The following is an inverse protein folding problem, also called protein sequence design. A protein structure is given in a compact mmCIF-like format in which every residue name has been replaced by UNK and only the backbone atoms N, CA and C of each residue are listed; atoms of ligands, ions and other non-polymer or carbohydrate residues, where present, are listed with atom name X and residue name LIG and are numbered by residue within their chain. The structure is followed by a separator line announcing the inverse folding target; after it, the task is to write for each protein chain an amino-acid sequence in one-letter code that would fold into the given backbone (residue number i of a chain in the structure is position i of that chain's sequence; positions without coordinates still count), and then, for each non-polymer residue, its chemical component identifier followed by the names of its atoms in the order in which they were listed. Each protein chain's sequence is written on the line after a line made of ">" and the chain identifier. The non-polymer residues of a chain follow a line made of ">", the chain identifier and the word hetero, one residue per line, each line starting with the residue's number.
data_IF_732935178663
#
_entry.id   IF_732935178663
#
_cell.length_a   1.000
_cell.length_b   1.000
_cell.length_c   1.000
_cell.angle_alpha   90.00
_cell.angle_beta   90.00
_cell.angle_gamma   90.00
#
_symmetry.space_group_name_H-M   'P 1'
#
loop_
_entity.id
_entity.type
_entity.pdbx_description
1 polymer ?
#
# COMPACT_ATOMS: atom_id res chain seq x y z
N UNK A 1 -18.38 -0.92 -11.93
CA UNK A 1 -17.92 0.02 -10.63
C UNK A 1 -16.39 -0.22 -10.39
N UNK A 2 -15.77 0.45 -10.30
CA UNK A 2 -14.30 -0.07 -10.11
C UNK A 2 -13.10 0.04 -8.69
N UNK A 3 -14.36 0.08 -7.72
CA UNK A 3 -14.20 -0.57 -6.13
C UNK A 3 -15.17 -0.79 -5.82
N UNK A 4 -15.12 -2.19 -5.44
CA UNK A 4 -15.87 -2.69 -4.07
C UNK A 4 -15.34 -2.09 -2.46
N UNK A 5 -15.89 -1.57 -1.99
CA UNK A 5 -15.39 -0.94 -0.63
C UNK A 5 -15.46 -2.29 0.08
N UNK A 6 -16.36 -3.40 0.01
CA UNK A 6 -16.34 -4.27 1.00
C UNK A 6 -15.01 -5.45 0.32
N UNK A 7 -14.63 -5.69 -0.92
CA UNK A 7 -13.45 -6.29 -1.13
C UNK A 7 -12.36 -5.57 -0.43
N UNK A 8 -11.08 -7.15 -0.35
CA UNK A 8 -10.05 -6.74 0.43
C UNK A 8 -9.06 -5.84 -1.47
N UNK A 9 -8.98 -4.72 -0.50
CA UNK A 9 -7.59 -3.40 -1.38
C UNK A 9 -6.43 -4.35 -1.38
N UNK A 10 -5.82 -3.71 -2.16
CA UNK A 10 -4.44 -3.96 -2.45
C UNK A 10 -3.97 -5.20 -3.87
N UNK A 11 -5.32 -5.45 -4.24
CA UNK A 11 -5.09 -6.66 -5.66
C UNK A 11 -5.33 -5.37 -6.80
N UNK A 12 -3.91 -5.55 -7.72
CA UNK A 12 -4.26 -5.27 -8.92
C UNK A 12 -5.35 -5.29 -9.60
N UNK A 13 -6.54 -4.94 -10.02
CA UNK A 13 -7.64 -5.53 -10.70
C UNK A 13 -7.67 -7.39 -10.29
N UNK A 14 -7.62 -7.12 -9.58
CA UNK A 14 -8.59 -8.63 -8.58
C UNK A 14 -7.48 -9.94 -9.47
N UNK A 15 -6.47 -9.96 -9.70
CA UNK A 15 -5.23 -10.85 -9.92
C UNK A 15 -4.14 -10.80 -8.47
N UNK A 16 -4.34 -12.31 -8.08
CA UNK A 16 -4.21 -12.44 -6.59
C UNK A 16 -2.68 -12.43 -6.62
N UNK A 17 -1.90 -12.53 -7.48
CA UNK A 17 -0.24 -12.25 -7.43
C UNK A 17 -0.21 -11.18 -6.86
N UNK A 18 -0.98 -10.06 -7.31
CA UNK A 18 -0.40 -9.06 -7.11
C UNK A 18 -1.07 -8.37 -5.44
N UNK A 19 -1.76 -9.41 -5.15
CA UNK A 19 -2.74 -9.21 -3.88
C UNK A 19 -1.65 -8.67 -2.60
N UNK A 20 -1.41 -8.28 -1.18
CA UNK A 20 -0.94 -7.81 -0.12
C UNK A 20 -1.03 -9.36 0.39
N UNK A 21 -0.01 -9.86 0.26
CA UNK A 21 -0.27 -11.30 1.21
C UNK A 21 1.39 -11.72 1.51
N UNK A 22 1.49 -11.89 2.75
CA UNK A 22 3.08 -12.13 3.09
C UNK A 22 3.11 -13.80 3.20
N UNK A 23 2.20 -14.98 2.28
CA UNK A 23 2.09 -16.17 2.16
C UNK A 23 2.57 -16.93 4.17
N UNK A 24 3.29 -17.50 3.64
CA UNK A 24 3.96 -18.16 5.14
C UNK A 24 5.37 -17.99 5.88
N UNK A 25 5.76 -16.89 5.09
CA UNK A 25 6.86 -16.50 4.83
C UNK A 25 8.33 -16.60 4.89
N UNK A 26 7.86 -18.11 4.20
CA UNK A 26 9.31 -18.94 3.09
C UNK A 26 10.20 -18.17 3.12
N UNK A 27 9.74 -16.77 2.15
CA UNK A 27 10.93 -16.02 1.90
C UNK A 27 12.01 -15.47 2.93
N UNK A 28 11.86 -15.06 4.01
CA UNK A 28 12.32 -14.44 5.24
C UNK A 28 13.37 -15.66 5.51
N UNK A 29 12.99 -17.13 5.25
CA UNK A 29 13.97 -17.87 6.24
C UNK A 29 14.89 -18.26 4.68
N UNK A 30 14.93 -18.03 3.41
CA UNK A 30 15.61 -18.65 2.67
C UNK A 30 17.05 -18.15 2.53
N UNK A 31 18.31 -19.10 2.11
CA UNK A 31 19.36 -18.55 2.57
C UNK A 31 20.08 -18.46 1.31
N UNK A 32 19.36 -18.77 -0.01
CA UNK A 32 20.51 -18.74 -1.14
C UNK A 32 20.13 -18.35 -2.34
N UNK A 33 19.28 -17.59 -2.42
CA UNK A 33 18.50 -16.49 -2.82
C UNK A 33 17.29 -17.09 -3.92
N UNK A 34 16.55 -18.26 -3.24
CA UNK A 34 15.93 -18.82 -3.55
C UNK A 34 14.41 -18.61 -3.70
N UNK A 35 14.00 -17.49 -3.06
CA UNK A 35 12.91 -16.44 -2.87
C UNK A 35 13.62 -14.85 -3.12
N UNK A 36 12.80 -14.21 -3.94
CA UNK A 36 12.81 -12.89 -4.15
C UNK A 36 12.07 -12.11 -3.33
N UNK A 37 10.48 -12.37 -2.75
CA UNK A 37 9.58 -11.90 -2.21
C UNK A 37 9.27 -12.06 -0.71
N UNK A 38 8.74 -11.62 0.29
CA UNK A 38 8.42 -12.39 1.47
C UNK A 38 7.65 -13.67 1.47
N UNK A 39 6.42 -14.15 0.30
CA UNK A 39 5.74 -15.70 0.68
C UNK A 39 6.65 -16.11 0.28
N UNK A 40 7.97 -15.91 -0.35
CA UNK A 40 9.03 -17.24 -0.81
C UNK A 40 8.79 -17.42 -2.65
N UNK A 41 8.08 -16.23 -2.99
CA UNK A 41 7.77 -16.27 -4.88
C UNK A 41 9.58 -16.07 -5.36
N UNK A 42 9.71 -16.83 -6.19
CA UNK A 42 11.04 -16.43 -6.91
C UNK A 42 11.13 -15.72 -7.79
N UNK A 43 9.92 -15.31 -7.86
CA UNK A 43 9.71 -13.87 -9.28
C UNK A 43 9.63 -12.64 -8.56
N UNK A 44 10.26 -11.48 -8.83
CA UNK A 44 9.92 -10.21 -8.39
C UNK A 44 8.96 -9.40 -8.94
N UNK A 45 7.78 -9.36 -8.44
CA UNK A 45 6.79 -8.06 -8.14
C UNK A 45 6.69 -7.32 -7.71
N UNK A 46 7.06 -5.96 -8.21
CA UNK A 46 7.35 -4.82 -7.37
C UNK A 46 5.70 -4.26 -7.03
N UNK A 47 5.04 -4.67 -7.64
CA UNK A 47 3.16 -4.21 -7.40
C UNK A 47 3.16 -5.30 -6.33
N UNK A 48 3.30 -6.28 -6.04
CA UNK A 48 3.13 -6.89 -4.77
C UNK A 48 4.22 -6.98 -3.92
N UNK A 49 5.60 -6.56 -4.11
CA UNK A 49 6.51 -6.04 -3.00
C UNK A 49 5.76 -4.69 -2.57
N UNK A 50 5.43 -3.89 -2.87
CA UNK A 50 4.69 -2.82 -2.16
C UNK A 50 3.79 -2.93 -1.39
N UNK A 51 2.84 -3.61 -1.93
CA UNK A 51 1.97 -4.14 -1.46
C UNK A 51 1.79 -4.83 0.17
N UNK A 52 2.68 -5.72 0.11
CA UNK A 52 3.14 -6.37 1.10
C UNK A 52 4.15 -5.41 1.94
N UNK A 53 4.61 -4.58 1.59
CA UNK A 53 5.63 -3.44 2.78
C UNK A 53 4.18 -2.87 3.54
N UNK A 54 3.45 -2.17 2.43
CA UNK A 54 2.31 -1.77 3.72
C UNK A 54 1.47 -2.81 3.92
N UNK A 55 1.17 -4.27 4.27
CA UNK A 55 0.61 -4.82 5.38
C UNK A 55 1.66 -4.66 6.41
N UNK A 56 3.35 -4.92 6.19
CA UNK A 56 4.27 -5.20 6.98
C UNK A 56 4.12 -3.74 8.10
N UNK A 57 4.16 -2.86 7.24
CA UNK A 57 3.72 -1.58 8.22
C UNK A 57 2.40 -1.74 9.39
N UNK A 58 1.21 -2.03 8.85
CA UNK A 58 -0.40 -2.53 9.35
C UNK A 58 0.01 -3.14 10.32
N UNK A 59 0.95 -4.19 10.30
CA UNK A 59 1.38 -5.51 11.20
C UNK A 59 2.21 -4.93 12.82
N UNK A 60 3.44 -3.97 12.11
CA UNK A 60 4.33 -3.54 13.10
C UNK A 60 3.15 -2.78 14.08
N UNK A 61 2.93 -1.71 13.20
CA UNK A 61 1.73 -1.34 14.62
C UNK A 61 0.54 -1.91 15.31
N UNK A 62 0.23 -2.82 14.76
CA UNK A 62 -1.04 -4.01 15.57
C UNK A 62 0.19 -4.83 16.94
N UNK A 63 1.42 -4.72 16.12
CA UNK A 63 2.18 -5.35 17.27
C UNK A 63 2.85 -4.74 18.38
N UNK A 64 2.98 -3.17 17.78
CA UNK A 64 3.33 -2.37 18.72
C UNK A 64 2.74 -1.82 19.70
N UNK A 65 0.94 -1.48 19.40
CA UNK A 65 0.10 -1.52 20.21
C UNK A 65 -0.30 -2.88 21.19
N UNK A 66 -0.18 -4.29 20.56
CA UNK A 66 -0.25 -5.19 21.58
C UNK A 66 1.47 -4.80 22.36
N UNK A 67 2.55 -4.57 22.25
CA UNK A 67 3.33 -4.38 23.09
C UNK A 67 3.04 -3.49 24.55
N UNK A 68 3.07 -2.03 23.88
CA UNK A 68 3.04 -0.98 24.24
C UNK A 68 1.87 0.16 24.68
N UNK A 69 0.37 -0.28 24.39
CA UNK A 69 -0.58 0.22 23.60
C UNK A 69 -1.64 0.85 25.35
N UNK A 70 -0.75 0.17 26.13
CA UNK A 70 -0.89 0.56 27.51
C UNK A 70 -0.04 2.12 27.99
N UNK A 71 1.08 2.03 27.42
CA UNK A 71 2.07 3.44 27.75
C UNK A 71 2.19 4.07 26.57
N UNK A 72 1.60 4.09 24.94
CA UNK A 72 1.75 4.90 24.06
C UNK A 72 0.52 4.28 23.41
N UNK A 73 -0.11 5.46 22.74
CA UNK A 73 -0.99 5.52 21.52
C UNK A 73 0.20 5.32 20.19
N UNK A 74 -0.51 3.66 19.66
CA UNK A 74 -0.63 3.58 18.35
C UNK A 74 -1.27 2.87 17.03
N UNK A 75 -0.94 4.28 16.56
CA UNK A 75 -2.25 3.92 15.41
C UNK A 75 -1.76 3.76 13.86
N UNK A 76 -2.37 3.17 13.10
CA UNK A 76 -1.94 2.83 11.07
C UNK A 76 -2.70 3.82 10.29
N UNK A 77 -2.56 4.55 9.94
CA UNK A 77 -3.31 5.77 9.40
C UNK A 77 -3.03 5.75 7.63
N UNK A 78 -4.29 5.57 7.00
CA UNK A 78 -4.60 5.63 5.12
C UNK A 78 -4.71 7.21 4.95
N UNK A 79 -4.22 8.25 4.48
CA UNK A 79 -4.84 9.61 3.99
C UNK A 79 -5.86 8.97 3.15
N UNK A 80 -5.77 8.11 2.37
CA UNK A 80 -6.70 8.12 1.02
C UNK A 80 -5.14 8.24 0.11
N UNK A 81 -5.82 8.17 -1.42
CA UNK A 81 -5.40 8.58 -2.29
C UNK A 81 -4.89 9.72 -2.43
N UNK A 82 -3.48 9.77 -3.09
CA UNK A 82 -3.38 11.42 -2.83
C UNK A 82 -2.11 11.36 -4.46
N UNK A 83 -2.75 11.32 -5.35
CA UNK A 83 -1.72 11.24 -6.32
C UNK A 83 -0.57 12.37 -7.14
N UNK A 84 -0.94 13.82 -6.37
CA UNK A 84 -0.14 14.73 -6.47
C UNK A 84 1.55 14.61 -5.53
N UNK A 85 1.26 13.56 -4.93
CA UNK A 85 2.93 13.29 -4.08
C UNK A 85 4.23 13.05 -5.42
N UNK A 86 5.03 12.78 -4.85
CA UNK A 86 6.25 12.25 -5.55
C UNK A 86 6.14 10.71 -5.73
N UNK A 87 5.34 9.94 -4.96
CA UNK A 87 4.95 8.17 -4.91
C UNK A 87 5.02 7.50 -6.21
N UNK A 88 4.39 8.38 -7.10
CA UNK A 88 4.07 7.68 -8.75
C UNK A 88 5.53 8.52 -9.85
N UNK A 89 6.28 9.13 -8.81
CA UNK A 89 7.47 9.88 -9.96
C UNK A 89 8.53 8.46 -10.84
N UNK A 90 8.31 7.05 -10.00
CA UNK A 90 8.78 6.06 -11.21
C UNK A 90 7.93 5.78 -12.30
N UNK A 91 6.85 5.71 -12.16
CA UNK A 91 5.57 5.31 -12.82
C UNK A 91 5.30 6.47 -13.43
N UNK A 92 5.51 7.21 -13.58
CA UNK A 92 5.72 8.57 -14.65
C UNK A 92 6.75 8.47 -15.38
N UNK A 93 8.12 8.42 -14.92
CA UNK A 93 9.14 7.87 -15.73
C UNK A 93 9.19 6.76 -16.87
N UNK A 94 8.62 5.37 -16.69
CA UNK A 94 8.39 4.39 -16.85
C UNK A 94 7.29 4.47 -17.68
N UNK A 95 5.88 5.28 -17.22
CA UNK A 95 5.00 4.72 -18.17
C UNK A 95 4.24 6.39 -18.04
N UNK A 96 4.56 7.50 -18.42
CA UNK A 96 4.35 8.65 -17.91
C UNK A 96 2.71 8.53 -19.04
N UNK A 97 2.13 8.47 -19.82
CA UNK A 97 0.84 8.72 -20.43
C UNK A 97 -0.09 7.42 -19.45
N UNK A 98 0.55 6.12 -19.55
CA UNK A 98 -0.26 5.86 -17.99
C UNK A 98 -0.65 6.51 -16.78
N UNK A 99 0.40 6.80 -16.62
CA UNK A 99 0.33 7.66 -14.83
C UNK A 99 -1.05 9.11 -15.24
N UNK A 100 -0.40 9.73 -16.53
CA UNK A 100 -1.28 10.49 -16.77
C UNK A 100 -3.18 10.11 -16.67
N UNK A 101 -3.22 8.99 -17.15
CA UNK A 101 -5.11 8.80 -17.77
C UNK A 101 -4.97 7.90 -16.14
N UNK A 102 -4.58 7.23 -15.31
CA UNK A 102 -4.68 7.10 -13.72
C UNK A 102 -5.07 8.09 -13.46
N UNK A 103 -3.89 8.87 -13.21
CA UNK A 103 -3.94 10.31 -12.62
C UNK A 103 -5.30 11.34 -12.85
N UNK A 104 -5.81 11.49 -13.84
CA UNK A 104 -6.76 12.13 -14.65
C UNK A 104 -8.18 11.38 -14.16
N UNK A 105 -8.16 9.93 -14.31
CA UNK A 105 -9.75 8.99 -14.16
C UNK A 105 -9.43 8.99 -12.65
N UNK A 106 -8.61 9.19 -11.68
CA UNK A 106 -9.00 8.83 -10.27
C UNK A 106 -9.01 10.50 -9.74
N UNK A 107 -8.81 11.50 -10.23
CA UNK A 107 -9.21 13.15 -10.19
C UNK A 107 -10.26 13.26 -10.02
N UNK A 108 -10.57 13.18 -11.40
CA UNK A 108 -11.71 14.16 -12.51
C UNK A 108 -12.88 13.26 -12.80
N UNK A 109 -12.72 11.63 -12.34
CA UNK A 109 -14.07 11.04 -13.03
C UNK A 109 -13.99 10.25 -12.25
N UNK A 110 -13.40 9.46 -11.27
CA UNK A 110 -13.79 8.75 -10.18
C UNK A 110 -13.85 9.61 -8.67
N UNK A 111 -12.93 10.29 -8.75
CA UNK A 111 -13.08 11.11 -7.62
C UNK A 111 -13.03 10.60 -6.15
N UNK A 112 -12.11 9.81 -6.08
CA UNK A 112 -11.40 8.80 -4.93
C UNK A 112 -10.08 9.61 -4.14
N UNK A 113 -9.20 10.46 -5.27
CA UNK A 113 -8.13 11.18 -4.56
C UNK A 113 -8.28 12.05 -3.91
N UNK A 114 -8.08 12.36 -2.75
CA UNK A 114 -7.61 13.51 -1.91
C UNK A 114 -6.87 14.21 -2.64
N UNK A 115 -6.70 16.02 -1.46
CA UNK A 115 -5.49 16.70 -1.61
C UNK A 115 -4.68 16.75 -0.94
N UNK A 116 -3.19 16.94 -0.89
CA UNK A 116 -2.18 16.74 0.31
C UNK A 116 -2.64 17.55 1.47
N UNK A 117 -3.03 18.33 1.68
CA UNK A 117 -3.85 19.42 2.67
C UNK A 117 -5.02 18.56 3.28
N UNK A 118 -5.56 18.08 2.50
CA UNK A 118 -6.85 17.36 3.11
C UNK A 118 -6.03 16.10 3.80
N UNK A 119 -5.10 15.44 3.37
CA UNK A 119 -4.64 14.31 4.11
C UNK A 119 -4.06 14.62 5.32
N UNK A 120 -3.23 15.76 4.97
CA UNK A 120 -2.93 16.65 6.29
C UNK A 120 -3.69 16.78 7.46
N UNK A 121 -4.42 17.24 7.43
CA UNK A 121 -6.03 17.58 8.36
C UNK A 121 -6.32 16.20 8.85
N UNK A 122 -6.49 15.18 7.86
CA UNK A 122 -7.05 14.00 8.74
C UNK A 122 -5.68 13.37 9.48
N UNK A 123 -4.32 13.60 9.27
CA UNK A 123 -3.38 13.05 9.86
C UNK A 123 -3.09 13.93 11.47
N UNK A 124 -3.58 14.88 11.27
CA UNK A 124 -3.90 15.97 12.45
C UNK A 124 -4.90 15.48 13.65
N UNK A 125 -6.24 15.01 12.74
CA UNK A 125 -7.28 14.96 13.61
C UNK A 125 -7.13 13.31 14.11
N UNK A 126 -5.91 12.32 13.91
CA UNK A 126 -5.62 10.66 14.37
C UNK A 126 -4.74 11.07 15.28
N UNK A 127 -3.93 11.99 15.21
CA UNK A 127 -2.33 12.56 15.94
C UNK A 127 -2.91 13.10 17.07
N UNK A 128 -4.16 14.39 17.37
CA UNK A 128 -4.47 14.61 18.41
C UNK A 128 -6.07 14.16 19.14
#
# INVERSE_FOLDING_TARGET
>A
GVHDPESAGGTVQGDPATGATLGDLAGLGATSGDAVMADGATSYCGAKAYHDSKLCNVLMAREAHRRWGDEMSVRSFNPGLITSTGLFRAARRDNPIGTVLFSFVAEKLAGFSVPVEVGGERLVYVAT
#
